data_IF_862662120052
#
_entry.id   IF_862662120052
#
_cell.length_a   1.000
_cell.length_b   1.000
_cell.length_c   1.000
_cell.angle_alpha   90.00
_cell.angle_beta   90.00
_cell.angle_gamma   90.00
#
_symmetry.space_group_name_H-M   'P 1'
#
loop_
_entity.id
_entity.type
_entity.pdbx_description
1 polymer ?
#
# COMPACT_ATOMS: atom_id res chain seq x y z
N UNK A 1 -61.26 -8.98 62.78
CA UNK A 1 -60.44 -9.93 61.45
C UNK A 1 -59.37 -9.58 60.67
N UNK A 2 -58.40 -9.88 60.58
CA UNK A 2 -57.17 -8.71 59.87
C UNK A 2 -56.76 -9.03 58.66
N UNK A 3 -56.59 -7.97 57.61
CA UNK A 3 -56.55 -7.59 56.07
C UNK A 3 -54.85 -8.49 56.02
N UNK A 4 -55.54 -9.82 54.53
CA UNK A 4 -54.35 -10.49 54.78
C UNK A 4 -54.35 -10.10 53.25
N UNK A 5 -55.01 -9.21 52.57
CA UNK A 5 -54.99 -9.10 51.13
C UNK A 5 -53.92 -8.28 49.77
N UNK A 6 -53.38 -6.95 51.29
CA UNK A 6 -51.69 -6.14 50.47
C UNK A 6 -51.09 -6.68 50.08
N UNK A 7 -50.14 -7.98 50.47
CA UNK A 7 -48.96 -8.05 49.83
C UNK A 7 -48.55 -8.98 48.63
N UNK A 8 -50.24 -9.77 48.15
CA UNK A 8 -50.49 -10.37 46.97
C UNK A 8 -50.33 -9.35 45.70
N UNK A 9 -51.05 -7.96 45.86
CA UNK A 9 -51.23 -6.49 44.73
C UNK A 9 -49.42 -6.41 44.20
N UNK A 10 -48.90 -5.74 45.87
CA UNK A 10 -47.72 -5.25 45.63
C UNK A 10 -46.40 -6.36 45.20
N UNK A 11 -46.53 -7.31 45.29
CA UNK A 11 -45.77 -8.28 44.84
C UNK A 11 -45.98 -8.22 43.47
N UNK A 12 -47.06 -8.12 42.40
CA UNK A 12 -47.66 -8.45 41.15
C UNK A 12 -46.99 -7.20 40.51
N UNK A 13 -47.18 -5.81 41.46
CA UNK A 13 -47.32 -4.11 40.70
C UNK A 13 -45.26 -4.69 40.33
N UNK A 14 -44.39 -4.75 41.76
CA UNK A 14 -43.09 -5.03 41.35
C UNK A 14 -42.64 -5.83 40.06
N UNK A 15 -43.62 -7.04 39.95
CA UNK A 15 -43.18 -7.69 38.55
C UNK A 15 -43.59 -7.05 37.34
N UNK A 16 -44.62 -5.97 37.49
CA UNK A 16 -44.78 -5.75 35.90
C UNK A 16 -43.77 -4.24 36.27
N UNK A 17 -42.90 -4.05 37.25
CA UNK A 17 -42.41 -2.69 37.36
C UNK A 17 -41.18 -3.63 36.60
N UNK A 18 -40.33 -4.70 37.11
CA UNK A 18 -39.59 -5.30 36.78
C UNK A 18 -39.43 -5.70 35.09
N UNK A 19 -40.23 -6.10 34.27
CA UNK A 19 -40.91 -6.30 32.97
C UNK A 19 -41.03 -4.95 32.31
N UNK A 20 -41.16 -4.07 33.02
CA UNK A 20 -41.60 -2.68 31.90
C UNK A 20 -40.22 -2.17 31.78
N UNK A 21 -39.10 -2.44 33.04
CA UNK A 21 -37.73 -1.80 32.78
C UNK A 21 -36.85 -2.82 31.69
N UNK A 22 -37.75 -4.23 31.94
CA UNK A 22 -36.40 -5.11 31.20
C UNK A 22 -37.00 -4.61 29.54
N UNK A 23 -37.94 -4.24 29.18
CA UNK A 23 -38.76 -3.99 27.99
C UNK A 23 -38.10 -2.71 27.48
N UNK A 24 -38.05 -1.89 28.60
CA UNK A 24 -37.11 -0.36 28.38
C UNK A 24 -35.67 -0.68 27.99
N UNK A 25 -34.99 -1.64 28.78
CA UNK A 25 -33.31 -1.65 28.12
C UNK A 25 -33.94 -2.20 26.82
N UNK A 26 -34.14 -3.35 26.65
CA UNK A 26 -34.07 -4.21 24.98
C UNK A 26 -34.81 -3.49 24.60
N UNK A 27 -35.61 -2.25 24.15
CA UNK A 27 -35.90 -0.77 23.24
C UNK A 27 -34.47 -0.19 23.11
N UNK A 28 -34.03 0.09 24.02
CA UNK A 28 -32.52 0.82 24.37
C UNK A 28 -31.74 0.72 23.99
N UNK A 29 -31.89 -1.10 24.01
CA UNK A 29 -30.46 -1.59 23.26
C UNK A 29 -30.55 -2.08 21.63
N UNK A 30 -31.91 -1.95 21.21
CA UNK A 30 -32.28 -2.27 19.70
C UNK A 30 -32.31 -0.55 19.36
N UNK A 31 -32.35 0.18 19.63
CA UNK A 31 -32.03 1.45 19.09
C UNK A 31 -31.35 1.97 18.95
N UNK A 32 -29.88 1.13 20.22
CA UNK A 32 -28.79 1.17 19.40
C UNK A 32 -27.67 0.66 18.76
N UNK A 33 -28.64 -0.49 18.51
CA UNK A 33 -27.61 -1.43 17.47
C UNK A 33 -28.23 -0.79 16.09
N UNK A 34 -29.61 -0.34 15.98
CA UNK A 34 -30.18 0.29 14.83
C UNK A 34 -29.09 1.98 14.54
N UNK A 35 -28.97 2.30 15.58
CA UNK A 35 -27.81 3.64 15.50
C UNK A 35 -26.34 3.58 14.87
N UNK A 36 -26.15 2.26 14.78
CA UNK A 36 -24.56 2.09 14.88
C UNK A 36 -24.65 1.08 13.45
N UNK A 37 -25.51 0.82 13.32
CA UNK A 37 -26.08 0.24 11.71
C UNK A 37 -26.30 1.14 11.06
N UNK A 38 -27.28 2.17 10.82
CA UNK A 38 -27.48 3.07 10.07
C UNK A 38 -26.15 4.28 10.07
N UNK A 39 -25.28 4.37 11.18
CA UNK A 39 -23.98 5.16 11.57
C UNK A 39 -23.35 4.45 10.48
N UNK A 40 -23.48 3.04 10.04
CA UNK A 40 -21.93 2.43 9.16
C UNK A 40 -22.53 2.58 8.10
N UNK A 41 -24.05 2.60 7.65
CA UNK A 41 -24.37 2.33 6.10
C UNK A 41 -24.55 4.33 5.26
N UNK A 42 -24.77 4.85 6.48
CA UNK A 42 -24.73 6.36 6.51
C UNK A 42 -23.38 7.27 6.59
N UNK A 43 -22.67 6.71 7.61
CA UNK A 43 -21.24 7.16 7.74
C UNK A 43 -20.13 7.66 6.61
N UNK A 44 -19.68 8.92 6.51
CA UNK A 44 -18.96 9.67 5.29
C UNK A 44 -18.12 8.31 5.09
N UNK A 45 -18.79 7.74 3.48
CA UNK A 45 -17.71 6.66 3.06
C UNK A 45 -16.11 7.28 2.71
N UNK A 46 -15.09 6.12 2.81
CA UNK A 46 -13.45 6.63 2.89
C UNK A 46 -13.33 7.53 1.86
N UNK A 47 -14.05 7.49 0.79
CA UNK A 47 -14.02 8.18 -0.41
C UNK A 47 -14.50 9.60 -1.14
N UNK A 48 -15.41 10.35 0.32
CA UNK A 48 -16.02 11.25 0.09
C UNK A 48 -15.17 12.46 0.70
N UNK A 49 -14.28 12.20 1.55
CA UNK A 49 -12.89 12.99 1.86
C UNK A 49 -11.30 12.94 1.65
N UNK A 50 -10.97 13.57 0.41
CA UNK A 50 -9.50 13.95 -0.06
C UNK A 50 -8.84 13.88 1.61
N UNK A 51 -7.86 13.47 1.94
CA UNK A 51 -7.26 13.58 2.67
C UNK A 51 -5.94 13.82 2.30
N UNK A 52 -5.51 14.91 3.52
CA UNK A 52 -3.96 15.21 2.87
C UNK A 52 -2.71 14.41 2.70
N UNK A 53 -3.08 13.09 3.15
CA UNK A 53 -2.37 12.02 2.73
C UNK A 53 -2.32 11.69 1.42
N UNK A 54 -3.77 11.98 0.57
CA UNK A 54 -3.87 11.06 -0.58
C UNK A 54 -3.42 12.44 -1.50
N UNK A 55 -3.38 13.63 -1.13
CA UNK A 55 -2.55 14.82 -2.18
C UNK A 55 -1.17 14.35 -1.77
N UNK A 56 -0.20 13.66 -0.80
CA UNK A 56 0.85 13.85 -0.98
C UNK A 56 0.88 12.72 -1.74
N UNK A 57 0.36 11.25 -1.49
CA UNK A 57 0.75 10.35 -2.36
C UNK A 57 0.21 10.42 -3.94
N UNK A 58 -0.61 11.44 -4.33
CA UNK A 58 -0.35 11.83 -5.47
C UNK A 58 0.40 12.43 -6.50
N UNK A 59 1.30 13.53 -5.49
CA UNK A 59 2.09 13.94 -5.60
C UNK A 59 3.52 13.24 -6.16
N UNK A 60 3.95 12.32 -5.07
CA UNK A 60 4.76 11.52 -5.27
C UNK A 60 4.51 10.69 -6.88
N UNK A 61 3.38 10.15 -6.25
CA UNK A 61 2.94 9.09 -8.13
C UNK A 61 3.39 9.86 -9.18
N UNK A 62 2.75 11.49 -9.41
CA UNK A 62 2.50 12.04 -10.49
C UNK A 62 4.43 12.38 -10.49
N UNK A 63 5.52 12.63 -9.52
CA UNK A 63 6.76 12.98 -9.69
C UNK A 63 7.43 11.76 -10.06
N UNK A 64 7.28 10.83 -9.62
CA UNK A 64 7.66 9.24 -9.94
C UNK A 64 7.23 9.03 -11.34
N UNK A 65 6.02 9.07 -11.84
CA UNK A 65 5.46 8.90 -13.18
C UNK A 65 6.04 9.90 -13.98
N UNK A 66 6.30 11.43 -13.98
CA UNK A 66 6.63 12.28 -14.82
C UNK A 66 8.42 11.53 -15.12
N UNK A 67 9.05 12.19 -14.27
CA UNK A 67 10.39 11.50 -14.13
C UNK A 67 11.17 10.13 -14.33
N UNK A 68 9.92 9.01 -14.28
CA UNK A 68 10.05 7.88 -14.93
C UNK A 68 10.29 8.08 -16.44
N UNK A 69 8.38 8.56 -16.49
CA UNK A 69 8.86 8.83 -18.36
C UNK A 69 9.87 9.69 -19.17
N UNK A 70 10.23 10.56 -18.52
CA UNK A 70 11.44 11.43 -18.96
C UNK A 70 12.76 10.34 -19.10
N UNK A 71 12.96 9.81 -17.56
CA UNK A 71 14.16 8.96 -17.83
C UNK A 71 14.01 7.93 -18.72
N UNK A 72 12.98 7.13 -19.00
CA UNK A 72 12.86 6.18 -20.05
C UNK A 72 13.06 6.86 -21.82
N UNK A 73 12.79 7.92 -21.96
CA UNK A 73 12.74 8.72 -23.38
C UNK A 73 14.46 8.70 -23.54
N UNK A 74 14.72 9.92 -22.33
CA UNK A 74 16.29 10.01 -22.32
C UNK A 74 17.24 9.05 -21.81
N UNK A 75 16.80 7.83 -21.33
CA UNK A 75 17.49 6.45 -21.17
C UNK A 75 17.85 5.42 -22.46
N UNK A 76 17.12 5.70 -23.49
CA UNK A 76 17.09 4.89 -24.53
C UNK A 76 18.45 5.78 -25.51
N UNK A 77 18.51 7.53 -25.62
CA UNK A 77 19.22 8.42 -26.02
C UNK A 77 20.48 8.23 -25.71
N UNK A 78 20.59 8.38 -23.94
CA UNK A 78 21.77 8.11 -23.12
C UNK A 78 22.54 6.64 -23.28
N UNK A 79 21.61 5.06 -23.51
CA UNK A 79 22.17 3.87 -24.03
C UNK A 79 23.01 3.97 -24.89
N UNK A 80 23.01 5.12 -26.42
CA UNK A 80 23.59 5.19 -27.36
C UNK A 80 25.11 5.83 -27.40
N UNK A 81 25.53 6.68 -25.95
CA UNK A 81 26.87 7.18 -25.59
C UNK A 81 27.14 6.42 -24.71
N UNK A 82 26.56 5.38 -24.30
CA UNK A 82 27.37 4.45 -23.10
C UNK A 82 27.66 3.74 -23.10
N UNK A 83 28.92 2.57 -22.72
CA UNK A 83 30.02 1.84 -22.78
C UNK A 83 29.77 0.75 -22.32
N UNK A 84 29.36 -0.42 -22.81
CA UNK A 84 29.33 -1.94 -21.96
C UNK A 84 29.59 -1.75 -20.41
N UNK A 85 30.68 -1.62 -20.28
CA UNK A 85 31.65 -1.35 -19.30
C UNK A 85 30.42 -0.40 -17.73
N UNK A 86 30.44 0.62 -18.63
CA UNK A 86 29.05 2.34 -17.89
C UNK A 86 27.87 1.75 -17.61
N UNK A 87 27.38 0.83 -18.77
CA UNK A 87 26.24 -0.05 -18.64
C UNK A 87 25.82 -1.05 -17.17
N UNK A 88 27.32 -1.95 -17.30
CA UNK A 88 27.14 -2.66 -16.03
C UNK A 88 27.23 -2.29 -14.89
N UNK A 89 27.85 -0.84 -14.73
CA UNK A 89 27.96 -0.17 -13.56
C UNK A 89 26.47 0.31 -13.16
N UNK A 90 25.88 0.44 -13.86
CA UNK A 90 24.25 0.78 -13.97
C UNK A 90 23.72 0.04 -13.13
N UNK A 91 23.59 -1.64 -13.76
CA UNK A 91 22.88 -2.71 -12.73
C UNK A 91 23.46 -2.45 -11.39
N UNK A 92 24.74 -2.22 -11.13
CA UNK A 92 25.13 -2.79 -9.80
C UNK A 92 24.54 -2.01 -9.09
N UNK A 93 25.13 -0.58 -9.96
CA UNK A 93 24.58 0.52 -9.04
C UNK A 93 23.20 0.59 -8.78
N UNK A 94 21.94 0.00 -9.74
CA UNK A 94 20.32 0.14 -9.30
C UNK A 94 20.37 -1.07 -8.26
N UNK A 95 21.61 -2.58 -8.24
CA UNK A 95 21.27 -3.39 -6.69
C UNK A 95 21.52 -2.38 -5.84
N UNK A 96 22.59 -1.65 -5.62
CA UNK A 96 23.26 -1.23 -4.83
C UNK A 96 21.96 -0.26 -3.64
N UNK A 97 21.64 1.24 -5.01
CA UNK A 97 20.33 1.70 -4.59
C UNK A 97 18.64 0.93 -3.78
N UNK A 98 18.79 -0.18 -5.00
CA UNK A 98 17.86 -1.51 -3.78
C UNK A 98 18.02 -1.25 -2.49
N UNK A 99 18.94 -2.18 -2.09
CA UNK A 99 19.31 -2.39 -1.06
C UNK A 99 19.32 -1.41 0.08
N UNK A 100 19.69 -0.32 0.02
CA UNK A 100 19.98 0.89 0.45
C UNK A 100 18.55 1.24 0.55
N UNK A 101 17.74 1.58 -0.07
CA UNK A 101 16.54 2.33 -0.20
C UNK A 101 15.58 0.90 0.62
N UNK A 102 15.79 -0.28 0.15
CA UNK A 102 14.79 -1.17 1.66
C UNK A 102 15.42 -1.37 2.70
N UNK A 103 17.04 -1.13 3.17
CA UNK A 103 17.69 -1.05 4.40
C UNK A 103 17.00 -0.13 5.19
N UNK A 104 17.08 1.20 4.39
CA UNK A 104 16.58 2.29 5.02
C UNK A 104 15.13 2.59 5.36
N UNK A 105 14.52 2.33 4.57
CA UNK A 105 12.65 2.36 4.69
C UNK A 105 12.06 0.82 5.59
N UNK A 106 12.90 -0.19 5.38
CA UNK A 106 12.62 -1.35 6.30
C UNK A 106 13.08 -1.05 7.65
N UNK A 107 13.86 -0.42 8.37
CA UNK A 107 14.28 -0.41 9.85
C UNK A 107 13.61 0.70 10.40
N UNK A 108 12.71 1.58 9.75
CA UNK A 108 12.11 2.55 10.34
C UNK A 108 11.04 1.64 11.30
N UNK A 109 10.62 1.27 10.82
CA UNK A 109 9.32 -0.05 11.54
C UNK A 109 8.99 -0.95 12.28
N UNK A 110 10.84 -2.03 12.38
CA UNK A 110 10.61 -3.27 12.93
C UNK A 110 12.13 -3.34 13.75
N UNK A 111 11.16 -2.93 15.05
CA UNK A 111 12.88 -3.66 15.99
C UNK A 111 13.04 -4.93 16.66
N UNK A 112 12.88 -6.00 15.72
CA UNK A 112 12.60 -7.63 15.77
C UNK A 112 14.10 -7.53 14.69
N UNK A 113 15.00 -8.13 15.49
CA UNK A 113 16.56 -8.66 14.26
C UNK A 113 15.98 -9.70 13.73
N UNK A 114 14.63 -11.04 13.42
CA UNK A 114 14.11 -11.91 12.33
C UNK A 114 13.92 -11.32 11.08
N UNK A 115 13.70 -10.23 11.24
CA UNK A 115 13.23 -10.01 9.85
C UNK A 115 14.87 -9.25 8.68
N UNK A 116 15.86 -9.43 9.46
CA UNK A 116 17.08 -9.09 8.51
C UNK A 116 17.44 -10.08 7.86
N UNK A 117 16.77 -11.49 7.81
CA UNK A 117 17.75 -12.31 6.78
C UNK A 117 16.88 -12.16 5.67
N UNK A 118 15.26 -11.29 5.73
CA UNK A 118 14.82 -11.73 4.45
C UNK A 118 14.57 -10.44 4.15
N UNK A 119 15.53 -9.07 4.00
CA UNK A 119 15.60 -8.01 3.59
C UNK A 119 16.51 -8.52 1.99
N UNK A 120 17.38 -9.36 1.82
CA UNK A 120 18.56 -9.95 0.43
C UNK A 120 17.65 -10.07 -0.25
N UNK A 121 16.39 -10.81 0.12
CA UNK A 121 15.72 -12.05 -0.35
C UNK A 121 14.49 -11.12 -1.21
N UNK A 122 14.00 -10.09 -0.46
CA UNK A 122 13.08 -8.88 -0.97
C UNK A 122 13.76 -8.13 -1.69
N UNK A 123 15.31 -7.72 -1.97
CA UNK A 123 16.09 -6.83 -2.69
C UNK A 123 15.76 -7.46 -4.35
N UNK A 124 16.30 -8.97 -4.07
CA UNK A 124 16.44 -9.45 -5.14
C UNK A 124 15.17 -9.96 -5.66
N UNK A 125 13.97 -10.33 -5.49
CA UNK A 125 12.78 -10.07 -6.00
C UNK A 125 11.97 -8.70 -6.35
N UNK A 126 12.12 -7.62 -6.01
CA UNK A 126 11.88 -6.36 -6.45
C UNK A 126 13.23 -5.91 -7.79
N UNK A 127 14.57 -6.08 -7.67
CA UNK A 127 15.07 -5.86 -8.81
C UNK A 127 14.78 -6.71 -10.03
N UNK A 128 14.52 -7.73 -10.23
CA UNK A 128 13.82 -8.99 -10.84
C UNK A 128 12.53 -8.27 -11.35
N UNK A 129 11.52 -8.31 -10.79
CA UNK A 129 10.17 -7.76 -11.43
C UNK A 129 10.66 -6.56 -11.73
N UNK A 130 11.28 -5.33 -11.26
CA UNK A 130 12.02 -4.02 -11.99
C UNK A 130 12.49 -4.53 -13.41
N UNK A 131 13.46 -5.72 -13.52
CA UNK A 131 14.06 -6.26 -14.60
C UNK A 131 13.02 -6.63 -16.03
N UNK A 132 12.00 -7.62 -15.45
CA UNK A 132 11.17 -7.87 -15.89
C UNK A 132 10.16 -6.86 -16.45
N UNK A 133 9.62 -5.72 -15.78
CA UNK A 133 9.13 -4.61 -16.51
C UNK A 133 9.70 -3.68 -16.93
N UNK A 134 10.78 -3.38 -16.63
CA UNK A 134 12.02 -2.63 -17.82
C UNK A 134 11.67 -3.09 -19.40
N UNK A 135 12.47 -4.35 -19.19
CA UNK A 135 12.42 -5.13 -20.37
C UNK A 135 10.89 -5.53 -21.21
N UNK A 136 9.88 -5.63 -20.43
CA UNK A 136 8.42 -5.71 -20.72
C UNK A 136 7.42 -4.04 -21.35
N UNK A 137 8.22 -2.88 -20.87
CA UNK A 137 7.28 -2.15 -21.22
C UNK A 137 8.20 -1.50 -22.54
N UNK A 138 9.94 -1.46 -22.10
CA UNK A 138 10.52 -0.97 -23.42
C UNK A 138 9.99 -1.93 -25.18
N UNK A 139 9.86 -3.41 -24.53
CA UNK A 139 8.73 -3.85 -26.02
C UNK A 139 7.94 -3.46 -26.50
N UNK A 140 6.85 -3.04 -25.18
CA UNK A 140 5.33 -2.93 -26.00
C UNK A 140 6.34 -1.33 -26.39
N UNK A 141 7.20 -0.51 -26.45
CA UNK A 141 7.15 0.99 -26.68
C UNK A 141 7.93 0.65 -28.45
N UNK A 142 8.00 -0.42 -28.06
CA UNK A 142 9.11 -0.62 -29.60
C UNK A 142 10.59 -0.43 -29.88
N UNK A 143 10.91 0.09 -28.36
CA UNK A 143 12.38 0.27 -28.34
C UNK A 143 13.25 -0.73 -28.72
N UNK A 144 12.39 -2.18 -28.28
CA UNK A 144 13.54 -3.21 -28.48
C UNK A 144 12.67 -4.12 -30.05
N UNK A 145 13.71 -4.06 -30.86
CA UNK A 145 12.94 -4.43 -32.01
C UNK A 145 13.87 -5.85 -32.15
N UNK A 146 12.99 -6.61 -33.02
CA UNK A 146 13.68 -8.14 -33.50
C UNK A 146 15.05 -7.56 -34.22
N UNK A 147 15.50 -6.72 -34.69
CA UNK A 147 17.17 -6.31 -35.20
C UNK A 147 18.19 -5.83 -34.15
N UNK A 148 17.74 -5.25 -32.99
CA UNK A 148 18.34 -4.95 -32.01
C UNK A 148 19.16 -5.98 -31.63
N UNK A 149 20.72 -5.31 -31.67
CA UNK A 149 21.97 -5.93 -31.19
C UNK A 149 21.98 -6.53 -29.11
N UNK A 150 21.66 -7.14 -28.84
CA UNK A 150 21.62 -7.57 -27.28
C UNK A 150 22.29 -6.78 -26.65
N UNK A 151 23.54 -5.48 -27.19
CA UNK A 151 24.37 -5.04 -26.50
C UNK A 151 24.15 -3.56 -26.35
N UNK A 152 22.80 -3.25 -27.68
CA UNK A 152 21.77 -2.14 -27.43
C UNK A 152 20.72 -2.73 -26.36
N UNK A 153 20.06 -3.47 -25.85
CA UNK A 153 19.09 -3.66 -25.22
C UNK A 153 19.65 -3.86 -23.78
N UNK A 154 20.74 -4.27 -23.81
CA UNK A 154 21.72 -3.89 -22.24
C UNK A 154 21.71 -2.73 -21.60
N UNK A 155 22.36 -1.89 -22.71
CA UNK A 155 22.69 -0.49 -22.59
C UNK A 155 21.42 0.17 -22.02
N UNK A 156 20.07 0.04 -22.80
CA UNK A 156 19.02 0.70 -22.96
C UNK A 156 18.15 0.10 -21.43
N UNK A 157 18.15 -0.82 -21.37
CA UNK A 157 17.72 -1.82 -20.03
C UNK A 157 18.33 -0.74 -18.55
N UNK A 158 19.83 -0.82 -18.82
CA UNK A 158 20.46 -0.65 -17.75
C UNK A 158 20.70 0.75 -17.46
N UNK A 159 19.89 1.78 -18.06
CA UNK A 159 19.81 3.67 -18.05
C UNK A 159 18.77 3.34 -17.55
N UNK A 160 17.46 2.91 -17.53
CA UNK A 160 16.49 2.93 -17.23
C UNK A 160 16.14 2.03 -15.82
N UNK A 161 16.67 1.00 -15.68
CA UNK A 161 16.45 -0.04 -14.25
C UNK A 161 16.75 1.00 -13.41
N UNK A 162 17.43 1.58 -12.80
CA UNK A 162 17.52 2.75 -11.48
C UNK A 162 15.86 3.23 -10.92
N UNK A 163 15.54 3.84 -12.34
CA UNK A 163 14.08 4.54 -12.08
C UNK A 163 12.83 3.43 -11.94
N UNK A 164 12.95 1.91 -12.08
CA UNK A 164 12.36 1.41 -12.07
C UNK A 164 12.47 0.66 -10.99
N UNK A 165 13.92 0.11 -10.47
CA UNK A 165 13.54 -0.44 -8.84
C UNK A 165 13.86 0.67 -8.28
N UNK A 166 13.98 2.09 -8.51
CA UNK A 166 13.29 3.02 -7.06
C UNK A 166 11.98 3.20 -6.99
N UNK A 167 11.29 3.01 -8.39
CA UNK A 167 9.77 2.73 -8.32
C UNK A 167 9.10 1.46 -7.41
N UNK A 168 9.55 0.73 -7.58
CA UNK A 168 9.21 -0.30 -7.03
C UNK A 168 9.60 -0.55 -6.05
N UNK A 169 10.45 -0.32 -5.52
CA UNK A 169 10.90 -0.28 -4.16
C UNK A 169 10.02 0.56 -2.71
N UNK A 170 9.95 1.80 -3.84
CA UNK A 170 9.00 2.82 -3.23
C UNK A 170 7.61 2.29 -2.86
N UNK A 171 7.09 1.45 -4.36
CA UNK A 171 5.41 0.46 -3.86
C UNK A 171 5.68 -0.47 -3.24
N UNK A 172 6.54 -1.01 -2.54
CA UNK A 172 6.67 -2.11 -1.80
C UNK A 172 6.77 -1.92 -0.49
N UNK A 173 7.51 0.05 -0.18
CA UNK A 173 7.43 0.11 1.27
C UNK A 173 5.56 0.68 1.30
N UNK A 174 5.49 1.74 0.30
CA UNK A 174 3.53 2.40 0.30
C UNK A 174 2.57 0.81 0.55
N UNK A 175 3.09 -0.71 -0.02
CA UNK A 175 1.91 -1.24 0.43
C UNK A 175 1.50 -1.70 1.91
N UNK A 176 2.48 -1.43 2.46
CA UNK A 176 2.10 -1.45 4.06
C UNK A 176 1.54 -1.18 4.84
N UNK A 177 0.59 -0.23 4.33
CA UNK A 177 -0.46 0.83 4.87
C UNK A 177 -1.60 0.03 5.43
#
# INVERSE_FOLDING_TARGET
MPVKKSGNVENKLLREEEKIEELERKQLESLKALREEVRKDVGPHPLTRITRADIVRSFIGALIGTVGHFAFFYGVELAEKISLIRATALYILAAVVAFFFMYYSGFRKVKEIKIMRFIPLRVVVVYVISLIVVVGTLFIFGFIDEPSSFGHIYKVVSTTLILAVLGASTADILGKG
#
